data_IF_744604471580
#
_entry.id   IF_744604471580
#
_cell.length_a   1.000
_cell.length_b   1.000
_cell.length_c   1.000
_cell.angle_alpha   90.00
_cell.angle_beta   90.00
_cell.angle_gamma   90.00
#
_symmetry.space_group_name_H-M   'P 1'
#
loop_
_entity.id
_entity.type
_entity.pdbx_description
1 polymer ?
#
# COMPACT_ATOMS: atom_id res chain seq x y z
N UNK A 1 2.33 -2.27 20.24
CA UNK A 1 2.85 -3.57 19.43
C UNK A 1 2.49 -5.12 20.47
N UNK A 2 1.91 -5.01 21.38
CA UNK A 2 1.81 -5.91 22.27
C UNK A 2 1.01 -7.10 21.90
N UNK A 3 -0.09 -7.03 21.08
CA UNK A 3 -1.05 -8.10 20.54
C UNK A 3 -0.67 -8.63 19.22
N UNK A 4 0.19 -8.15 18.57
CA UNK A 4 0.19 -8.82 17.53
C UNK A 4 1.14 -10.17 17.29
N UNK A 5 0.57 -11.29 16.11
CA UNK A 5 1.50 -12.05 16.05
C UNK A 5 3.19 -11.79 15.85
N UNK A 6 4.37 -12.60 16.44
CA UNK A 6 5.54 -12.32 15.98
C UNK A 6 5.80 -12.97 14.84
N UNK A 7 5.33 -13.25 13.93
CA UNK A 7 5.50 -13.30 12.55
C UNK A 7 5.25 -11.83 12.00
N UNK A 8 4.16 -11.17 12.63
CA UNK A 8 4.16 -10.36 11.79
C UNK A 8 4.47 -8.58 12.37
N UNK A 9 5.32 -8.95 13.76
CA UNK A 9 6.04 -8.01 13.83
C UNK A 9 7.38 -8.71 13.15
N UNK A 10 7.72 -9.34 12.45
CA UNK A 10 9.05 -9.42 12.19
C UNK A 10 8.90 -9.38 10.76
N UNK A 11 7.57 -9.32 10.11
CA UNK A 11 7.80 -8.93 8.59
C UNK A 11 7.28 -7.48 9.38
N UNK A 12 7.21 -6.81 9.64
CA UNK A 12 6.89 -5.68 9.72
C UNK A 12 8.00 -4.43 10.34
N UNK A 13 8.89 -5.10 11.52
CA UNK A 13 10.08 -4.66 11.45
C UNK A 13 11.13 -4.31 10.47
N UNK A 14 11.31 -5.26 9.59
CA UNK A 14 11.84 -4.68 8.01
C UNK A 14 11.29 -3.75 7.76
N UNK A 15 10.71 -2.51 7.96
CA UNK A 15 10.33 -1.20 7.51
C UNK A 15 10.25 -0.23 8.65
N UNK A 16 10.84 -0.89 9.97
CA UNK A 16 11.24 0.27 11.24
C UNK A 16 12.24 1.44 10.78
N UNK A 17 13.47 1.09 9.63
CA UNK A 17 14.09 2.03 9.49
C UNK A 17 14.04 3.18 8.82
N UNK A 18 13.09 2.94 8.02
CA UNK A 18 12.17 3.93 7.09
C UNK A 18 11.61 4.97 7.92
N UNK A 19 11.54 5.08 9.19
CA UNK A 19 10.69 5.85 10.32
C UNK A 19 11.83 6.18 11.73
N UNK A 20 11.16 7.00 12.03
CA UNK A 20 11.60 7.36 13.70
C UNK A 20 11.17 6.72 14.14
N UNK A 21 11.96 5.89 15.36
CA UNK A 21 11.31 5.29 16.37
C UNK A 21 10.14 5.28 17.21
N UNK A 22 9.62 7.24 17.29
CA UNK A 22 8.78 7.89 17.55
C UNK A 22 7.85 7.98 16.32
N UNK A 23 7.35 7.69 15.26
CA UNK A 23 6.44 7.73 14.80
C UNK A 23 6.25 6.20 14.23
N UNK A 24 6.87 5.27 14.35
CA UNK A 24 7.37 3.74 13.95
C UNK A 24 5.43 3.14 15.11
N UNK A 25 5.38 3.68 16.42
CA UNK A 25 4.46 3.10 17.34
C UNK A 25 3.20 3.70 16.31
N UNK A 26 3.14 4.80 15.97
CA UNK A 26 1.48 5.32 15.14
C UNK A 26 1.80 4.82 13.98
N UNK A 27 2.77 4.93 13.09
CA UNK A 27 2.63 3.68 11.50
C UNK A 27 1.91 2.57 12.16
N UNK A 28 2.32 1.71 12.84
CA UNK A 28 2.34 0.33 13.15
C UNK A 28 0.52 0.19 13.18
N UNK A 29 -0.02 1.39 14.24
CA UNK A 29 -1.53 1.54 14.73
C UNK A 29 -2.15 1.47 13.26
N UNK A 30 -1.80 2.79 12.72
CA UNK A 30 -2.07 2.88 11.05
C UNK A 30 -2.90 1.91 10.40
N UNK A 31 -1.25 0.95 10.25
CA UNK A 31 -1.07 -0.18 8.90
C UNK A 31 -2.27 -1.22 9.67
N UNK A 32 -1.97 -1.81 10.73
CA UNK A 32 -2.90 -2.91 11.50
C UNK A 32 -4.56 -2.68 11.15
N UNK A 33 -4.40 -1.10 11.75
CA UNK A 33 -5.86 -0.63 11.25
C UNK A 33 -6.50 -0.41 9.85
N UNK A 34 -5.43 -0.31 9.11
CA UNK A 34 -6.50 -0.35 7.28
C UNK A 34 -6.23 -1.36 7.18
N UNK A 35 -5.42 -2.81 7.69
CA UNK A 35 -5.43 -3.83 7.35
C UNK A 35 -7.19 -4.84 8.25
N UNK A 36 -7.64 -4.35 9.01
CA UNK A 36 -8.52 -4.70 9.92
C UNK A 36 -9.68 -4.02 9.23
N UNK A 37 -9.49 -2.57 8.71
CA UNK A 37 -10.95 -2.29 8.48
C UNK A 37 -11.68 -2.64 7.15
N UNK A 38 -12.71 -3.19 7.47
CA UNK A 38 -13.67 -3.66 6.07
C UNK A 38 -14.20 -2.05 5.79
N UNK A 39 -13.86 -1.41 5.67
CA UNK A 39 -15.04 -0.35 4.92
C UNK A 39 -13.70 0.89 4.55
N UNK A 40 -13.95 2.44 4.79
CA UNK A 40 -13.16 3.38 4.43
C UNK A 40 -11.55 3.15 5.36
N UNK A 41 -10.43 3.13 4.54
CA UNK A 41 -9.46 2.86 5.13
C UNK A 41 -8.48 4.00 5.36
N UNK A 42 -9.05 4.85 6.33
CA UNK A 42 -8.90 6.19 6.54
C UNK A 42 -8.00 6.15 7.54
N UNK A 43 -6.93 7.55 7.78
CA UNK A 43 -6.10 7.75 8.78
C UNK A 43 -7.85 8.20 10.06
N UNK A 44 -9.05 8.44 10.25
CA UNK A 44 -9.50 8.51 11.08
C UNK A 44 -10.17 6.81 11.01
N UNK A 45 -10.10 5.66 10.56
CA UNK A 45 -10.80 4.62 10.57
C UNK A 45 -10.11 3.67 11.28
N UNK A 46 -8.99 3.80 10.70
CA UNK A 46 -7.86 2.69 11.69
C UNK A 46 -7.64 2.84 12.93
N UNK A 47 -7.44 4.07 13.69
CA UNK A 47 -7.08 3.83 15.12
C UNK A 47 -8.85 3.65 15.95
N UNK A 48 -9.95 3.65 15.34
CA UNK A 48 -11.14 3.55 15.48
C UNK A 48 -11.26 1.68 15.67
N UNK A 49 -11.05 1.23 14.57
CA UNK A 49 -10.92 -0.28 14.32
C UNK A 49 -10.03 -0.97 15.43
N UNK A 50 -8.72 -0.21 15.92
CA UNK A 50 -7.87 -0.63 16.88
C UNK A 50 -8.47 -0.20 18.13
N UNK A 51 -9.94 -0.01 18.54
CA UNK A 51 -10.33 0.39 19.49
C UNK A 51 -10.12 1.55 20.26
N UNK A 52 -9.29 2.58 19.21
CA UNK A 52 -8.58 4.28 19.48
C UNK A 52 -9.50 5.11 19.40
N UNK A 53 -10.81 5.09 19.52
CA UNK A 53 -11.93 6.19 19.25
C UNK A 53 -11.79 7.20 19.80
N UNK A 54 -11.35 7.02 21.19
CA UNK A 54 -11.10 7.95 22.55
C UNK A 54 -10.54 9.12 22.44
N UNK A 55 -9.41 8.26 21.98
CA UNK A 55 -7.79 8.26 21.73
C UNK A 55 -7.62 10.06 21.75
N UNK A 56 -7.41 11.31 23.27
CA UNK A 56 -7.46 12.69 22.81
C UNK A 56 -5.66 12.96 21.91
N UNK A 57 -5.35 12.14 21.93
CA UNK A 57 -4.17 12.54 20.80
C UNK A 57 -4.35 12.15 19.13
N UNK A 58 -5.58 11.93 19.07
CA UNK A 58 -5.80 11.81 17.27
C UNK A 58 -4.87 12.18 16.69
N UNK A 59 -4.52 13.35 16.20
CA UNK A 59 -3.73 14.54 16.19
C UNK A 59 -2.19 13.74 15.65
N UNK A 60 -1.80 12.99 15.77
CA UNK A 60 -0.84 12.13 15.70
C UNK A 60 -0.19 11.58 15.15
N UNK A 61 -2.07 11.07 14.35
CA UNK A 61 -2.24 9.78 13.58
C UNK A 61 -2.16 10.39 12.43
N UNK A 62 -2.97 12.04 12.04
CA UNK A 62 -2.72 13.04 10.84
C UNK A 62 -1.38 13.29 10.61
N UNK A 63 -0.53 13.53 11.89
CA UNK A 63 0.84 14.33 11.37
C UNK A 63 2.00 13.06 11.00
N UNK A 64 1.51 11.61 10.97
CA UNK A 64 2.66 10.82 10.26
C UNK A 64 2.42 10.79 8.67
N UNK A 65 0.97 11.13 8.05
CA UNK A 65 1.09 11.74 6.95
C UNK A 65 1.78 12.88 6.27
N UNK A 66 1.26 14.22 7.44
CA UNK A 66 1.54 15.44 6.83
C UNK A 66 2.91 16.08 7.71
N UNK A 67 3.80 15.26 8.46
CA UNK A 67 4.84 16.29 9.27
C UNK A 67 5.68 15.10 9.99
N UNK A 68 5.58 13.79 9.87
CA UNK A 68 6.58 12.83 9.62
C UNK A 68 7.65 12.73 9.48
N UNK A 69 9.16 12.62 9.65
CA UNK A 69 10.42 12.18 9.08
C UNK A 69 9.72 10.82 8.29
N UNK A 70 9.85 10.28 7.47
CA UNK A 70 9.80 9.08 6.72
C UNK A 70 9.45 8.99 5.34
N UNK A 71 10.66 7.87 4.90
CA UNK A 71 10.70 8.15 3.63
C UNK A 71 10.25 7.13 2.68
N UNK A 72 9.22 7.61 2.07
CA UNK A 72 8.15 6.53 0.85
C UNK A 72 9.05 5.92 -0.11
N UNK A 73 10.08 6.54 -0.78
CA UNK A 73 11.48 5.87 -1.41
C UNK A 73 11.79 5.01 -1.23
N UNK A 74 12.27 4.91 0.67
CA UNK A 74 12.88 3.79 0.94
C UNK A 74 12.12 2.43 1.37
N UNK A 75 10.70 3.21 1.89
CA UNK A 75 9.54 2.13 2.10
C UNK A 75 9.04 1.27 0.34
N UNK A 76 9.07 1.79 -0.37
CA UNK A 76 8.90 1.30 -1.87
C UNK A 76 10.11 0.67 -2.39
N UNK A 77 11.34 0.70 -2.04
CA UNK A 77 12.72 0.05 -2.20
C UNK A 77 13.11 -1.27 -1.52
N UNK A 78 12.15 -1.44 -0.20
CA UNK A 78 12.03 -2.73 0.47
C UNK A 78 11.22 -3.28 0.69
N UNK A 79 10.04 -2.86 0.28
CA UNK A 79 8.37 -3.77 0.29
C UNK A 79 9.32 -4.94 -0.99
N UNK A 80 9.37 -4.73 -2.54
CA UNK A 80 9.95 -5.57 -3.13
C UNK A 80 10.91 -6.77 -2.88
N UNK A 81 12.04 -6.06 -2.13
CA UNK A 81 12.81 -6.85 -1.86
C UNK A 81 12.30 -8.01 -0.65
N UNK A 82 11.17 -7.51 0.00
CA UNK A 82 10.69 -8.07 1.19
C UNK A 82 10.10 -9.27 0.43
N UNK A 83 8.92 -9.00 -0.97
CA UNK A 83 8.14 -9.71 -1.23
C UNK A 83 8.47 -11.11 -2.25
N UNK A 84 10.16 -10.20 -2.73
CA UNK A 84 11.07 -11.35 -3.44
C UNK A 84 11.86 -12.53 -2.57
N UNK A 85 11.93 -12.03 -1.51
CA UNK A 85 12.29 -12.80 -0.54
C UNK A 85 11.72 -14.06 0.56
N UNK A 86 10.30 -13.39 0.10
CA UNK A 86 9.15 -14.48 1.23
C UNK A 86 8.56 -15.36 0.31
N UNK A 87 8.52 -15.10 -1.15
CA UNK A 87 7.64 -15.67 -2.09
C UNK A 87 8.65 -16.27 -3.63
N UNK A 88 9.90 -15.79 -3.90
CA UNK A 88 10.77 -16.68 -4.98
C UNK A 88 11.35 -17.54 -4.43
N UNK A 89 11.74 -18.47 -4.73
CA UNK A 89 12.85 -19.73 -4.41
C UNK A 89 13.87 -18.64 -5.07
N UNK A 90 15.05 -19.00 -4.25
CA UNK A 90 17.01 -19.01 -4.82
C UNK A 90 17.00 -18.98 -6.40
N UNK A 91 16.42 -20.21 -6.63
CA UNK A 91 16.82 -20.44 -7.72
C UNK A 91 15.50 -20.17 -9.08
N UNK A 92 14.93 -19.64 -8.74
CA UNK A 92 13.46 -19.41 -9.68
C UNK A 92 13.78 -17.99 -10.00
N UNK A 93 13.50 -17.70 -11.26
CA UNK A 93 13.50 -16.40 -11.97
C UNK A 93 12.53 -15.48 -11.07
N UNK A 94 12.61 -14.14 -11.07
CA UNK A 94 11.69 -13.39 -10.70
C UNK A 94 11.14 -12.95 -11.89
N UNK A 95 9.38 -12.82 -11.88
CA UNK A 95 8.46 -12.86 -12.58
C UNK A 95 7.76 -11.44 -12.41
N UNK A 96 8.24 -10.42 -13.34
CA UNK A 96 6.85 -9.24 -12.77
C UNK A 96 6.21 -8.30 -14.03
N UNK A 97 5.06 -8.93 -13.26
CA UNK A 97 3.79 -8.12 -14.44
C UNK A 97 3.67 -6.53 -14.44
N UNK A 98 3.50 -5.69 -15.81
CA UNK A 98 3.22 -4.67 -15.43
C UNK A 98 1.68 -4.16 -15.80
N UNK A 99 0.77 -3.30 -14.96
CA UNK A 99 -0.33 -3.09 -15.42
C UNK A 99 -0.45 -1.53 -15.07
N UNK A 100 -1.36 -1.27 -15.78
CA UNK A 100 -1.20 0.55 -15.64
C UNK A 100 -2.83 1.04 -15.15
N UNK A 101 -2.70 1.52 -14.12
CA UNK A 101 -3.78 1.86 -13.17
C UNK A 101 -4.42 3.43 -13.17
N UNK A 102 -5.55 3.95 -14.20
CA UNK A 102 -5.95 4.96 -13.48
C UNK A 102 -6.75 5.42 -12.08
N UNK A 103 -5.69 6.76 -11.38
CA UNK A 103 -6.30 6.79 -10.17
C UNK A 103 -7.72 8.15 -10.42
N UNK A 104 -8.47 7.79 -10.52
CA UNK A 104 -9.80 9.14 -10.69
C UNK A 104 -9.87 9.98 -9.04
N UNK A 105 -8.39 10.88 -8.92
CA UNK A 105 -8.69 12.11 -7.96
C UNK A 105 -8.61 13.66 -8.94
N UNK A 106 -9.06 13.91 -8.47
CA UNK A 106 -9.15 16.13 -8.93
C UNK A 106 -8.56 16.50 -7.62
N UNK A 107 -7.74 17.46 -7.75
CA UNK A 107 -7.50 18.46 -7.03
C UNK A 107 -6.24 19.47 -7.03
N UNK A 108 -6.69 20.56 -6.70
CA UNK A 108 -5.27 21.91 -7.29
C UNK A 108 -3.91 20.98 -7.13
N UNK A 109 -3.84 20.34 -5.80
CA UNK A 109 -2.20 19.91 -5.62
C UNK A 109 -1.87 18.47 -7.09
N UNK A 110 -2.38 18.17 -8.46
CA UNK A 110 -2.48 17.14 -8.69
C UNK A 110 -1.94 17.56 -9.95
N UNK A 111 -1.20 18.29 -10.41
CA UNK A 111 -0.72 19.01 -11.99
C UNK A 111 -0.42 17.65 -12.77
N UNK A 112 -0.13 16.70 -12.58
CA UNK A 112 0.08 15.82 -13.34
C UNK A 112 -0.80 15.04 -14.21
N UNK A 113 -2.35 15.52 -14.18
CA UNK A 113 -3.71 14.68 -14.23
C UNK A 113 -3.73 14.90 -15.91
N UNK A 114 -4.10 13.87 -16.45
CA UNK A 114 -4.23 13.91 -17.61
C UNK A 114 -5.52 12.93 -18.15
N UNK A 115 -6.13 13.22 -19.35
CA UNK A 115 -7.30 12.20 -20.49
C UNK A 115 -6.51 10.76 -20.80
N UNK A 116 -7.50 9.88 -20.26
CA UNK A 116 -6.21 8.90 -20.86
C UNK A 116 -7.94 7.81 -21.04
N UNK A 117 -7.72 7.02 -22.41
CA UNK A 117 -8.75 6.20 -22.53
C UNK A 117 -9.08 5.22 -21.35
N UNK A 118 -10.53 4.75 -21.00
CA UNK A 118 -10.46 4.24 -19.93
C UNK A 118 -11.13 2.57 -20.76
N UNK A 119 -10.33 1.74 -20.82
CA UNK A 119 -10.43 0.19 -21.63
C UNK A 119 -11.62 -0.39 -21.11
N UNK A 120 -12.11 0.06 -19.19
CA UNK A 120 -13.16 -0.76 -19.33
C UNK A 120 -14.02 -0.45 -19.54
N UNK A 121 -14.62 0.68 -20.05
CA UNK A 121 -15.65 1.72 -20.43
C UNK A 121 -15.96 1.37 -21.87
N UNK A 122 -14.82 1.45 -23.04
CA UNK A 122 -14.49 1.58 -23.97
C UNK A 122 -14.67 -0.01 -24.40
N UNK A 123 -15.55 -0.08 -25.93
CA UNK A 123 -15.93 -0.79 -26.53
C UNK A 123 -14.95 -0.44 -27.96
N UNK A 124 -15.45 -1.43 -29.11
CA UNK A 124 -14.60 -1.22 -30.47
C UNK A 124 -15.42 0.08 -31.13
N UNK A 125 -16.34 0.42 -30.79
CA UNK A 125 -17.60 1.32 -30.96
C UNK A 125 -18.00 2.63 -30.07
N UNK A 126 -17.20 2.48 -29.04
CA UNK A 126 -17.65 3.99 -27.98
C UNK A 126 -16.59 3.91 -27.07
N UNK A 127 -15.76 4.80 -27.25
CA UNK A 127 -14.66 5.35 -26.72
C UNK A 127 -14.82 6.35 -25.33
N UNK A 128 -14.75 6.21 -24.44
CA UNK A 128 -14.71 6.62 -23.03
C UNK A 128 -13.33 7.13 -22.56
N UNK A 129 -13.48 8.45 -22.50
CA UNK A 129 -12.61 9.09 -21.83
C UNK A 129 -12.34 9.18 -20.10
N UNK A 130 -11.39 8.43 -19.49
CA UNK A 130 -11.43 9.14 -17.86
C UNK A 130 -10.49 10.43 -17.68
N UNK A 131 -10.73 11.39 -17.49
CA UNK A 131 -9.90 12.39 -16.63
C UNK A 131 -8.79 11.53 -15.19
N UNK A 132 -7.86 11.36 -14.98
CA UNK A 132 -7.35 11.18 -13.60
C UNK A 132 -5.82 11.01 -13.91
N UNK A 133 -5.19 10.37 -12.59
CA UNK A 133 -3.57 10.48 -12.88
C UNK A 133 -3.24 9.11 -13.47
N UNK A 134 -2.32 8.54 -14.24
CA UNK A 134 -2.15 7.19 -14.84
C UNK A 134 -0.62 6.62 -14.10
N UNK A 135 -0.97 5.69 -13.35
CA UNK A 135 0.03 4.42 -13.03
C UNK A 135 0.37 3.92 -13.24
N UNK A 136 1.67 3.67 -13.66
CA UNK A 136 2.18 2.27 -14.07
C UNK A 136 2.58 1.59 -12.36
N UNK A 137 1.82 0.20 -12.65
CA UNK A 137 2.21 -0.17 -11.36
C UNK A 137 2.97 -2.16 -11.43
N UNK A 138 3.88 -2.75 -10.80
CA UNK A 138 4.72 -3.33 -10.92
C UNK A 138 3.97 -4.37 -9.99
N UNK A 139 3.63 -5.92 -10.55
CA UNK A 139 3.45 -6.68 -9.71
C UNK A 139 4.40 -8.21 -9.95
N UNK A 140 5.09 -8.26 -8.28
CA UNK A 140 5.61 -9.62 -8.45
C UNK A 140 4.57 -10.88 -8.40
N UNK A 141 4.92 -12.20 -10.07
CA UNK A 141 4.23 -12.80 -10.27
C UNK A 141 4.70 -14.40 -9.52
N UNK A 142 3.95 -14.40 -8.15
CA UNK A 142 4.86 -15.76 -7.15
C UNK A 142 3.58 -16.87 -7.68
N UNK A 143 4.47 -18.09 -7.42
CA UNK A 143 3.62 -19.14 -6.90
C UNK A 143 3.39 -19.35 -5.84
N UNK A 144 1.87 -19.29 -5.44
CA UNK A 144 2.09 -19.49 -3.71
C UNK A 144 1.65 -21.05 -3.80
N UNK A 145 2.20 -21.79 -2.98
CA UNK A 145 2.59 -23.13 -2.85
C UNK A 145 0.92 -23.82 -2.13
N UNK A 146 0.07 -22.46 -1.84
CA UNK A 146 -1.17 -23.21 -1.26
C UNK A 146 -1.91 -22.83 -1.70
N UNK A 147 -2.24 -21.88 -3.11
CA UNK A 147 -2.80 -21.93 -4.00
C UNK A 147 -3.12 -22.17 -5.47
N UNK A 148 -1.40 -23.27 -5.69
CA UNK A 148 -1.15 -23.77 -6.83
C UNK A 148 -0.79 -22.81 -8.62
N UNK A 149 -2.15 -21.71 -7.75
CA UNK A 149 -1.29 -20.80 -8.92
C UNK A 149 -0.72 -19.50 -8.94
N UNK A 150 -0.44 -18.83 -9.80
CA UNK A 150 0.46 -17.44 -9.81
C UNK A 150 -0.45 -16.67 -9.35
N UNK A 151 0.00 -15.39 -8.43
CA UNK A 151 -1.38 -14.45 -8.06
C UNK A 151 -0.08 -13.37 -8.09
N UNK A 152 -0.54 -12.10 -8.48
CA UNK A 152 -0.36 -10.82 -8.71
C UNK A 152 0.13 -10.05 -7.47
N UNK A 153 1.23 -10.42 -6.35
CA UNK A 153 1.21 -9.26 -5.54
C UNK A 153 1.28 -8.08 -6.15
N UNK A 154 0.68 -6.87 -5.54
CA UNK A 154 1.42 -5.64 -6.54
C UNK A 154 1.89 -4.63 -4.97
N UNK A 155 3.02 -4.05 -5.58
CA UNK A 155 3.67 -3.39 -4.70
C UNK A 155 3.95 -1.80 -4.55
#
# INVERSE_FOLDING_TARGET
>A
MGNLPVEMIGVLRRFEPACSERVWNWVTVLLVGAILAAGQRTVAAAPRVMGLSTERQFQHYHRVLNRAQWSSREVSRRLPRALVGAFVPADAPIVVGLDDTIERRRGAKIAAKGIYRDPVRSSKGHFVKASGLRWVSLHLLARIRWAERVWPCRS
#
